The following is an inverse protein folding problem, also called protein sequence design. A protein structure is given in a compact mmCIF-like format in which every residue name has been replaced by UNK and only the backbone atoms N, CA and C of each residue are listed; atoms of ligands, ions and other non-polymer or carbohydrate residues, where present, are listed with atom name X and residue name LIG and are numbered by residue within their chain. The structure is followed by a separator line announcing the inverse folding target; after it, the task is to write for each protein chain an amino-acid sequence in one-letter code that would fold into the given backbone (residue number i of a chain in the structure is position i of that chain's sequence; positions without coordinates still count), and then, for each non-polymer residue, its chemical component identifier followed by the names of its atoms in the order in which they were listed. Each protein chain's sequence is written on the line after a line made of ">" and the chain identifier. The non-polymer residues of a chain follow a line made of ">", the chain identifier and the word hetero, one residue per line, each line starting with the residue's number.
data_IF_596810160466
#
_entry.id   IF_596810160466
#
_cell.length_a   1.000
_cell.length_b   1.000
_cell.length_c   1.000
_cell.angle_alpha   90.00
_cell.angle_beta   90.00
_cell.angle_gamma   90.00
#
_symmetry.space_group_name_H-M   'P 1'
#
loop_
_entity.id
_entity.type
_entity.pdbx_description
1 polymer ?
#
# COMPACT_ATOMS: atom_id res chain seq x y z
N UNK A 1 -6.33 -0.66 -3.23
CA UNK A 1 -5.43 -1.17 -3.32
C UNK A 1 -4.60 -0.37 -1.93
N UNK A 2 -4.44 1.00 -2.04
CA UNK A 2 -3.75 1.37 -1.31
C UNK A 2 -4.66 1.14 0.57
N UNK A 3 -5.83 1.69 0.33
CA UNK A 3 -6.49 0.82 1.90
C UNK A 3 -6.22 -0.51 2.00
N UNK A 4 -6.33 -1.72 1.01
CA UNK A 4 -6.20 -3.24 1.14
C UNK A 4 -4.54 -3.49 1.63
N UNK A 5 -3.29 -2.87 1.38
CA UNK A 5 -2.38 -2.61 0.88
C UNK A 5 -1.76 -2.22 3.18
N UNK A 6 -2.77 -1.18 3.31
CA UNK A 6 -2.74 -0.41 4.88
C UNK A 6 -3.44 -1.54 5.56
N UNK A 7 -4.75 -1.98 4.90
CA UNK A 7 -5.52 -2.80 6.05
C UNK A 7 -4.44 -4.11 5.94
N UNK A 8 -4.13 -4.76 5.83
CA UNK A 8 -3.07 -6.07 5.43
C UNK A 8 -2.05 -5.53 6.64
N UNK A 9 -0.81 -4.63 5.54
CA UNK A 9 0.32 -4.43 6.48
C UNK A 9 -0.37 -3.29 8.31
N UNK A 10 -1.13 -3.23 7.73
CA UNK A 10 -1.49 -2.84 9.65
C UNK A 10 -1.73 -3.71 10.55
N UNK A 11 -2.53 -5.10 10.01
CA UNK A 11 -2.67 -6.23 10.70
C UNK A 11 -0.76 -6.84 11.37
N UNK A 12 0.36 -6.61 10.12
CA UNK A 12 1.57 -7.54 10.62
C UNK A 12 2.36 -5.90 10.20
N UNK A 13 2.74 -5.12 10.81
CA UNK A 13 3.58 -4.24 10.59
C UNK A 13 5.18 -4.73 10.54
N UNK A 14 6.09 -3.63 9.50
CA UNK A 14 7.28 -5.02 9.18
C UNK A 14 7.07 -5.63 8.26
N UNK A 15 5.78 -6.13 8.38
CA UNK A 15 5.92 -7.43 7.24
C UNK A 15 5.83 -7.35 5.45
N UNK A 16 6.56 -8.26 4.70
CA UNK A 16 6.30 -7.37 3.23
C UNK A 16 5.15 -8.38 2.52
N UNK A 17 4.26 -7.11 2.69
CA UNK A 17 2.55 -7.47 1.65
C UNK A 17 2.72 -7.24 0.40
N UNK A 18 2.63 -8.34 -0.88
CA UNK A 18 2.69 -8.54 -2.11
C UNK A 18 1.69 -7.48 -2.37
N UNK A 19 1.75 -7.33 -3.69
CA UNK A 19 0.27 -6.63 -4.60
C UNK A 19 -0.76 -7.82 -4.93
N UNK A 20 -0.04 -8.91 -5.00
CA UNK A 20 -1.09 -10.15 -5.26
C UNK A 20 -2.01 -10.20 -4.14
N UNK A 21 -1.08 -10.08 -2.51
CA UNK A 21 -1.73 -10.59 -1.19
C UNK A 21 -3.15 -9.42 -0.98
N UNK A 22 -2.49 -8.03 -1.61
CA UNK A 22 -3.67 -7.13 -1.73
C UNK A 22 -4.64 -6.76 -2.67
N UNK A 23 -4.49 -7.62 -3.61
CA UNK A 23 -5.08 -7.42 -4.48
C UNK A 23 -6.65 -8.90 -4.17
N UNK A 24 -5.86 -9.95 -3.73
CA UNK A 24 -6.62 -10.75 -3.28
C UNK A 24 -7.76 -10.47 -1.98
N UNK A 25 -7.23 -9.53 -0.88
CA UNK A 25 -7.38 -9.07 0.17
C UNK A 25 -8.89 -8.30 -0.81
N UNK A 26 -8.76 -7.56 -1.09
CA UNK A 26 -9.58 -6.23 -1.74
C UNK A 26 -10.75 -6.85 -2.69
N UNK A 27 -10.86 -7.97 -3.47
CA UNK A 27 -11.72 -8.98 -4.29
C UNK A 27 -11.26 -8.00 -5.35
N UNK A 28 -10.40 -7.07 -6.08
CA UNK A 28 -10.59 -6.28 -7.21
C UNK A 28 -8.92 -7.41 -8.18
N UNK A 29 -9.55 -6.59 -9.14
CA UNK A 29 -8.61 -6.87 -10.32
C UNK A 29 -7.41 -5.27 -10.53
N UNK A 30 -6.22 -6.42 -11.44
CA UNK A 30 -4.80 -6.09 -11.13
C UNK A 30 -5.12 -4.13 -11.59
N UNK A 31 -5.91 -4.28 -12.63
CA UNK A 31 -6.45 -2.88 -13.68
C UNK A 31 -6.67 -2.43 -12.64
N UNK A 32 -7.80 -2.50 -11.97
CA UNK A 32 -8.60 -2.09 -10.54
C UNK A 32 -7.59 -1.37 -9.69
N UNK A 33 -6.87 -2.21 -9.40
CA UNK A 33 -6.01 -1.99 -8.48
C UNK A 33 -4.83 -0.84 -8.67
N UNK A 34 -4.12 -0.75 -9.92
CA UNK A 34 -3.34 0.23 -10.45
C UNK A 34 -4.03 1.31 -10.44
N UNK A 35 -5.51 1.73 -10.98
CA UNK A 35 -5.31 2.36 -11.35
C UNK A 35 -6.06 3.61 -9.68
N UNK A 36 -6.52 2.74 -9.01
CA UNK A 36 -6.80 3.45 -7.27
C UNK A 36 -5.45 3.84 -6.81
N UNK A 37 -4.64 3.23 -6.58
CA UNK A 37 -2.84 3.38 -7.03
C UNK A 37 -2.57 5.11 -7.63
N UNK A 38 -2.75 5.25 -8.57
CA UNK A 38 -2.59 6.30 -9.34
C UNK A 38 -3.43 7.19 -8.96
N UNK A 39 -4.53 7.28 -8.83
CA UNK A 39 -5.74 8.22 -8.46
C UNK A 39 -5.01 8.87 -7.02
N UNK A 40 -4.89 7.69 -6.20
CA UNK A 40 -4.48 8.44 -4.93
C UNK A 40 -3.17 9.48 -5.22
N UNK A 41 -2.43 8.89 -5.89
CA UNK A 41 -0.70 9.66 -6.23
C UNK A 41 -0.63 10.81 -6.44
N UNK A 42 -1.65 10.92 -7.65
CA UNK A 42 -2.14 12.08 -8.06
C UNK A 42 -2.97 13.15 -7.09
N UNK A 43 -4.00 12.67 -6.36
CA UNK A 43 -4.73 13.57 -5.48
C UNK A 43 -3.50 14.04 -4.49
N UNK A 44 -2.84 13.27 -3.47
CA UNK A 44 -1.58 13.60 -2.74
C UNK A 44 -1.00 14.13 -3.35
N UNK A 45 -0.18 14.24 -4.68
CA UNK A 45 0.68 15.09 -4.99
C UNK A 45 0.07 16.81 -5.75
N UNK A 46 -1.17 16.65 -5.91
CA UNK A 46 -1.61 18.17 -6.28
C UNK A 46 -2.38 18.48 -4.76
N UNK A 47 -3.13 18.05 -4.24
CA UNK A 47 -3.50 18.68 -3.10
C UNK A 47 -2.32 18.82 -1.65
N UNK A 48 -1.41 18.07 -1.44
CA UNK A 48 -0.57 18.48 -0.40
C UNK A 48 1.14 18.88 -0.99
N UNK A 49 0.71 18.83 -2.55
CA UNK A 49 2.18 18.99 -3.08
C UNK A 49 3.57 17.99 -2.31
N UNK A 50 3.25 16.56 -1.82
CA UNK A 50 3.61 15.69 -1.39
C UNK A 50 3.46 14.45 -1.75
N UNK A 51 4.52 13.61 -2.14
CA UNK A 51 5.13 12.26 -2.58
C UNK A 51 5.08 10.98 -1.47
N UNK A 52 4.84 11.38 -0.50
CA UNK A 52 5.19 10.32 0.54
C UNK A 52 4.24 9.45 0.77
N UNK A 53 4.55 8.13 0.63
CA UNK A 53 3.52 7.22 0.54
C UNK A 53 3.25 6.54 1.86
N UNK A 54 1.91 6.15 2.77
CA UNK A 54 2.14 5.57 4.02
C UNK A 54 2.65 3.80 4.04
N UNK A 55 3.21 3.78 2.97
CA UNK A 55 4.59 2.97 2.91
C UNK A 55 5.49 2.93 2.36
N UNK A 56 6.59 2.16 2.49
CA UNK A 56 7.97 1.66 1.85
C UNK A 56 7.39 0.15 0.46
N UNK A 57 7.72 1.14 -0.66
CA UNK A 57 7.99 -0.23 -1.57
C UNK A 57 9.44 -0.98 -2.19
N UNK A 58 9.44 -1.74 -1.56
CA UNK A 58 10.61 -3.02 -1.82
C UNK A 58 10.65 -3.75 -3.10
N UNK A 59 11.73 -4.15 -3.84
CA UNK A 59 11.37 -4.71 -4.53
C UNK A 59 12.41 -6.30 -4.06
N UNK A 60 11.70 -7.30 -4.87
CA UNK A 60 12.60 -8.75 -4.89
C UNK A 60 13.87 -8.63 -5.58
N UNK A 61 14.40 -9.10 -4.86
CA UNK A 61 16.21 -9.21 -5.39
C UNK A 61 16.11 -10.28 -6.19
N UNK A 62 17.22 -10.26 -7.52
CA UNK A 62 17.18 -11.43 -8.80
C UNK A 62 16.63 -10.71 -9.66
N UNK A 63 15.84 -9.53 -9.83
CA UNK A 63 15.41 -8.86 -11.35
C UNK A 63 14.07 -9.30 -11.67
N UNK A 64 13.55 -9.65 -10.65
CA UNK A 64 12.24 -10.21 -10.57
C UNK A 64 10.88 -8.63 -10.38
N UNK A 65 10.05 -8.76 -11.31
CA UNK A 65 9.69 -6.94 -11.06
C UNK A 65 8.58 -7.57 -10.25
N UNK A 66 8.86 -8.04 -9.02
CA UNK A 66 7.71 -7.73 -7.93
C UNK A 66 7.99 -6.70 -6.49
N UNK A 67 7.08 -6.26 -6.34
CA UNK A 67 6.78 -5.15 -5.52
C UNK A 67 6.14 -5.47 -4.11
N UNK A 68 6.87 -5.14 -3.48
CA UNK A 68 6.24 -5.66 -2.03
C UNK A 68 6.19 -4.37 -0.98
N UNK A 69 5.20 -3.98 -0.04
CA UNK A 69 4.62 -3.22 0.59
C UNK A 69 4.93 -3.11 1.76
N UNK A 70 5.46 -2.23 2.43
CA UNK A 70 5.81 -2.87 3.57
C UNK A 70 5.36 -1.14 4.75
N UNK A 71 4.34 -1.08 5.62
CA UNK A 71 3.51 -0.48 6.64
C UNK A 71 4.63 -0.29 7.79
N UNK A 72 5.20 1.20 8.15
CA UNK A 72 5.63 0.91 9.45
C UNK A 72 4.58 0.53 10.66
N UNK A 73 5.35 0.58 11.93
CA UNK A 73 4.53 0.78 13.23
C UNK A 73 3.82 1.81 13.68
N UNK A 74 4.36 2.77 13.17
CA UNK A 74 3.65 4.12 13.29
C UNK A 74 2.56 4.79 12.40
N UNK A 75 2.73 4.05 11.17
CA UNK A 75 1.65 4.35 10.36
C UNK A 75 0.16 3.24 10.38
N UNK A 76 0.60 1.95 10.88
CA UNK A 76 -0.14 0.91 11.25
C UNK A 76 -0.76 1.57 12.56
N UNK A 77 -0.42 1.89 13.53
CA UNK A 77 -0.89 2.81 14.78
C UNK A 77 -2.11 3.85 14.28
N UNK A 78 -1.92 4.66 13.61
CA UNK A 78 -2.44 5.38 12.85
C UNK A 78 -3.56 5.03 11.96
N UNK A 79 -3.39 4.11 11.36
CA UNK A 79 -4.03 3.49 10.46
C UNK A 79 -5.73 3.09 11.17
N UNK A 80 -5.38 2.44 11.87
CA UNK A 80 -6.10 1.25 13.35
C UNK A 80 -6.68 2.20 13.79
N UNK A 81 -6.45 3.39 14.00
CA UNK A 81 -6.53 4.52 14.85
C UNK A 81 -7.75 5.16 14.52
N UNK A 82 -7.75 5.38 12.95
CA UNK A 82 -9.05 5.55 12.04
C UNK A 82 -9.77 5.14 11.02
N UNK A 83 -9.59 3.69 11.69
CA UNK A 83 -10.17 2.40 10.75
C UNK A 83 -11.76 1.79 12.15
N UNK A 84 -11.34 2.29 13.12
CA UNK A 84 -12.30 2.14 14.25
C UNK A 84 -14.10 2.70 14.01
#
# INVERSE_FOLDING_TARGET
>A
MTLAILDLGAHQPGELVSIRDAEAHAGVSRGVARGQLAGLTQLVRRRFKRQDWPFEVRWAAGGEKIAYYVVSDTVAKLWRAVRA
#
